data_IF_877828386085
#
_entry.id   IF_877828386085
#
_cell.length_a   1.000
_cell.length_b   1.000
_cell.length_c   1.000
_cell.angle_alpha   90.00
_cell.angle_beta   90.00
_cell.angle_gamma   90.00
#
_symmetry.space_group_name_H-M   'P 1'
#
loop_
_entity.id
_entity.type
_entity.pdbx_description
1 polymer ?
#
# COMPACT_ATOMS: atom_id res chain seq x y z
N UNK A 1 24.84 -7.42 -21.79
CA UNK A 1 25.14 -8.04 -20.30
C UNK A 1 25.91 -6.82 -19.96
N UNK A 2 25.85 -6.37 -18.45
CA UNK A 2 26.22 -4.98 -18.23
C UNK A 2 27.91 -5.47 -17.59
N UNK A 3 29.01 -5.14 -18.19
CA UNK A 3 29.94 -5.71 -17.45
C UNK A 3 30.42 -5.88 -16.12
N UNK A 4 29.99 -4.95 -15.37
CA UNK A 4 29.63 -4.87 -13.92
C UNK A 4 28.73 -6.07 -13.02
N UNK A 5 28.06 -6.50 -13.69
CA UNK A 5 27.02 -7.33 -13.13
C UNK A 5 27.31 -8.86 -12.30
N UNK A 6 28.63 -9.56 -12.94
CA UNK A 6 29.20 -10.58 -12.11
C UNK A 6 30.25 -9.96 -10.88
N UNK A 7 30.60 -8.63 -10.93
CA UNK A 7 31.25 -8.60 -9.80
C UNK A 7 30.92 -8.98 -8.42
N UNK A 8 31.65 -9.76 -7.43
CA UNK A 8 31.64 -10.24 -6.27
C UNK A 8 31.34 -9.59 -5.34
N UNK A 9 30.24 -9.00 -4.17
CA UNK A 9 30.70 -7.61 -3.35
C UNK A 9 30.54 -9.14 -2.04
N UNK A 10 30.91 -8.40 -0.72
CA UNK A 10 30.75 -8.32 0.30
C UNK A 10 29.16 -8.00 0.87
N UNK A 11 28.61 -8.77 1.90
CA UNK A 11 27.13 -8.29 2.34
C UNK A 11 27.56 -7.01 3.19
N UNK A 12 28.45 -6.83 3.43
CA UNK A 12 28.54 -5.29 4.37
C UNK A 12 28.45 -4.22 2.97
N UNK A 13 28.74 -5.13 1.94
CA UNK A 13 28.48 -3.16 0.75
C UNK A 13 27.39 -3.38 0.42
N UNK A 14 26.80 -4.69 0.32
CA UNK A 14 25.08 -4.68 -0.31
C UNK A 14 24.59 -3.77 1.08
N UNK A 15 24.72 -4.00 1.97
CA UNK A 15 24.31 -3.30 3.26
C UNK A 15 24.00 -2.43 3.00
N UNK A 16 25.43 -1.59 2.63
CA UNK A 16 25.18 -0.14 2.83
C UNK A 16 24.93 0.03 1.27
N UNK A 17 24.78 -0.80 0.75
CA UNK A 17 24.55 0.04 -0.83
C UNK A 17 23.02 0.30 -0.96
N UNK A 18 22.39 -0.81 -0.29
CA UNK A 18 20.61 -1.11 -0.56
C UNK A 18 20.16 -0.33 0.73
N UNK A 19 20.78 -0.27 1.64
CA UNK A 19 20.15 0.20 2.68
C UNK A 19 19.50 -0.78 3.88
N UNK A 20 19.70 -1.70 3.57
CA UNK A 20 19.10 -3.32 4.17
C UNK A 20 20.18 -3.63 5.12
N UNK A 21 19.52 -3.99 6.62
CA UNK A 21 20.79 -4.68 7.03
C UNK A 21 21.30 -6.35 6.60
N UNK A 22 22.34 -6.58 7.21
CA UNK A 22 23.38 -7.70 6.83
C UNK A 22 22.41 -9.07 7.00
N UNK A 23 21.42 -8.64 8.20
CA UNK A 23 20.64 -9.90 8.67
C UNK A 23 19.27 -10.18 8.02
N UNK A 24 18.64 -8.56 7.37
CA UNK A 24 17.97 -8.99 6.96
C UNK A 24 18.30 -9.32 5.26
N UNK A 25 19.72 -9.29 5.10
CA UNK A 25 19.97 -9.61 3.72
C UNK A 25 19.96 -11.41 4.01
N UNK A 26 20.53 -11.91 4.96
CA UNK A 26 20.68 -13.48 5.37
C UNK A 26 19.35 -13.50 5.36
N UNK A 27 18.26 -13.21 5.86
CA UNK A 27 16.90 -13.74 5.39
C UNK A 27 16.68 -14.00 4.39
N UNK A 28 16.60 -12.75 3.44
CA UNK A 28 16.26 -12.77 2.09
C UNK A 28 16.79 -14.18 0.93
N UNK A 29 18.32 -13.98 1.29
CA UNK A 29 19.14 -15.30 1.00
C UNK A 29 18.21 -16.74 1.44
N UNK A 30 17.77 -16.72 2.70
CA UNK A 30 17.32 -18.49 3.41
C UNK A 30 15.84 -18.61 2.66
N UNK A 31 15.22 -17.31 2.41
CA UNK A 31 13.80 -17.47 1.37
C UNK A 31 14.33 -17.61 -0.21
N UNK A 32 15.34 -17.64 -1.22
CA UNK A 32 15.47 -17.96 -2.00
C UNK A 32 15.04 -16.52 -2.59
N UNK A 33 15.63 -15.66 -2.53
CA UNK A 33 15.14 -13.82 -2.76
C UNK A 33 16.57 -13.55 -3.21
N UNK A 34 17.50 -13.95 -2.86
CA UNK A 34 18.71 -13.77 -3.25
C UNK A 34 19.56 -14.42 -3.17
N UNK A 35 20.77 -14.72 -3.94
CA UNK A 35 22.13 -15.94 -3.84
C UNK A 35 23.00 -15.31 -3.60
N UNK A 36 23.82 -16.05 -2.66
CA UNK A 36 25.44 -15.96 -2.43
C UNK A 36 26.21 -16.69 -3.14
N UNK A 37 27.78 -16.50 -3.10
CA UNK A 37 28.70 -17.54 -3.59
C UNK A 37 29.70 -17.73 -2.63
N UNK A 38 30.22 -18.60 -2.17
CA UNK A 38 31.08 -18.79 -1.44
C UNK A 38 32.74 -18.17 -2.22
N UNK A 39 33.29 -17.63 -1.87
CA UNK A 39 34.61 -17.01 -1.98
C UNK A 39 35.58 -18.27 -1.44
N UNK A 40 36.65 -18.34 -1.44
CA UNK A 40 37.92 -19.33 -1.43
C UNK A 40 38.12 -19.21 0.08
N UNK A 41 37.63 -18.13 0.44
CA UNK A 41 38.04 -18.30 2.12
C UNK A 41 36.72 -18.56 2.85
N UNK A 42 35.37 -19.06 2.40
CA UNK A 42 34.51 -19.56 3.12
C UNK A 42 33.41 -18.29 2.83
N UNK A 43 33.93 -16.96 2.33
CA UNK A 43 33.18 -16.10 3.22
C UNK A 43 31.92 -16.03 2.00
N UNK A 44 30.64 -15.16 2.77
CA UNK A 44 29.19 -15.26 1.61
C UNK A 44 29.68 -13.77 0.23
N UNK A 45 29.82 -14.20 -0.77
CA UNK A 45 29.55 -12.86 -1.59
C UNK A 45 28.79 -13.08 -2.66
N UNK A 46 27.83 -11.55 -2.90
CA UNK A 46 26.98 -11.39 -3.61
C UNK A 46 27.42 -10.98 -5.06
N UNK A 47 26.41 -10.89 -5.87
CA UNK A 47 26.59 -10.70 -7.19
C UNK A 47 26.35 -9.26 -7.59
N UNK A 48 26.94 -8.33 -8.11
CA UNK A 48 26.46 -6.62 -8.02
C UNK A 48 24.75 -7.16 -8.32
N UNK A 49 24.41 -7.42 -9.35
CA UNK A 49 23.63 -8.02 -9.78
C UNK A 49 22.25 -8.02 -8.83
N UNK A 50 22.87 -8.86 -7.46
CA UNK A 50 21.79 -8.92 -6.50
C UNK A 50 21.36 -7.47 -5.85
N UNK A 51 21.83 -6.33 -5.77
CA UNK A 51 21.53 -4.91 -5.49
C UNK A 51 19.75 -4.50 -6.24
N UNK A 52 20.24 -4.85 -7.49
CA UNK A 52 18.78 -4.70 -8.08
C UNK A 52 17.96 -5.35 -7.74
N UNK A 53 18.20 -6.23 -7.57
CA UNK A 53 17.12 -8.00 -6.54
C UNK A 53 16.17 -7.04 -5.29
N UNK A 54 17.77 -6.61 -4.38
CA UNK A 54 16.91 -6.41 -2.90
C UNK A 54 16.03 -4.84 -3.49
N UNK A 55 16.84 -3.97 -4.20
CA UNK A 55 15.69 -2.72 -4.38
C UNK A 55 13.87 -3.31 -4.52
N UNK A 56 14.04 -4.49 -5.46
CA UNK A 56 12.72 -5.00 -5.81
C UNK A 56 12.21 -4.95 -4.90
N UNK A 57 12.57 -5.74 -3.80
CA UNK A 57 12.35 -6.55 -3.08
C UNK A 57 11.57 -5.41 -1.87
N UNK A 58 12.89 -4.35 -1.68
CA UNK A 58 12.40 -3.56 -0.32
C UNK A 58 11.06 -2.63 -1.02
N UNK A 59 10.75 -2.44 -2.22
CA UNK A 59 10.31 -1.44 -3.48
C UNK A 59 8.67 -2.36 -3.18
N UNK A 60 8.52 -3.63 -3.39
CA UNK A 60 7.60 -4.62 -2.91
C UNK A 60 7.14 -4.59 -1.49
N UNK A 61 8.00 -4.53 -1.15
CA UNK A 61 7.60 -4.22 0.84
C UNK A 61 6.93 -3.06 0.94
N UNK A 62 7.42 -1.98 0.53
CA UNK A 62 6.92 -0.60 0.87
C UNK A 62 5.32 -0.41 0.17
N UNK A 63 4.89 -1.80 -1.09
CA UNK A 63 3.59 -1.50 -1.32
C UNK A 63 2.35 -2.59 -0.97
N UNK A 64 3.34 -3.18 0.09
CA UNK A 64 2.38 -3.71 0.91
C UNK A 64 2.71 -5.68 0.68
N UNK A 65 3.06 -6.00 -0.39
CA UNK A 65 3.78 -7.46 -0.57
C UNK A 65 4.45 -8.07 0.56
N UNK A 66 3.85 -9.37 1.03
CA UNK A 66 4.80 -10.00 2.05
C UNK A 66 5.72 -10.91 1.15
N UNK A 67 7.05 -11.19 2.41
CA UNK A 67 8.06 -11.71 0.83
C UNK A 67 7.85 -13.07 0.50
N UNK A 68 6.81 -13.56 0.84
CA UNK A 68 6.08 -15.14 -0.62
C UNK A 68 5.50 -14.57 -1.03
N UNK A 69 4.79 -13.67 -1.52
CA UNK A 69 4.51 -12.69 -2.51
C UNK A 69 5.55 -12.71 -3.55
N UNK A 70 6.32 -11.37 -2.98
CA UNK A 70 7.45 -11.54 -3.92
C UNK A 70 8.61 -12.21 -3.81
N UNK A 71 8.32 -13.56 -3.67
CA UNK A 71 9.57 -14.56 -3.97
C UNK A 71 8.57 -15.09 -5.08
N UNK A 72 7.91 -15.38 -5.18
CA UNK A 72 7.03 -16.20 -6.04
C UNK A 72 6.60 -15.48 -7.08
N UNK A 73 6.58 -13.99 -7.13
CA UNK A 73 6.93 -13.17 -8.58
C UNK A 73 8.18 -13.04 -8.93
N UNK A 74 9.18 -12.45 -7.96
CA UNK A 74 10.20 -12.37 -8.29
C UNK A 74 11.26 -14.29 -8.71
N UNK A 75 10.76 -15.48 -9.01
CA UNK A 75 11.18 -16.53 -9.11
C UNK A 75 11.16 -16.41 -10.44
N UNK A 76 10.15 -16.15 -11.69
CA UNK A 76 10.08 -15.92 -12.95
C UNK A 76 11.30 -14.96 -13.88
N UNK A 77 11.93 -14.32 -12.69
CA UNK A 77 13.25 -13.10 -12.75
C UNK A 77 14.71 -13.91 -13.19
N UNK A 78 15.11 -13.55 -13.76
CA UNK A 78 16.45 -13.84 -13.83
C UNK A 78 17.36 -12.89 -12.34
N UNK A 79 18.06 -14.28 -12.43
CA UNK A 79 18.77 -14.06 -11.11
C UNK A 79 20.07 -13.58 -11.08
N UNK A 80 20.95 -13.25 -12.16
CA UNK A 80 22.41 -13.33 -12.30
C UNK A 80 21.87 -12.00 -13.51
N UNK A 81 21.60 -11.60 -14.30
CA UNK A 81 21.23 -10.65 -14.79
C UNK A 81 20.01 -9.40 -14.60
N UNK A 82 19.90 -8.33 -15.45
CA UNK A 82 18.64 -7.54 -15.71
C UNK A 82 17.56 -8.30 -16.03
N UNK A 83 16.30 -7.95 -15.88
CA UNK A 83 15.36 -8.62 -16.51
C UNK A 83 15.10 -8.01 -17.72
N UNK A 84 14.50 -8.42 -18.68
CA UNK A 84 14.09 -7.72 -19.89
C UNK A 84 13.04 -7.30 -19.72
N UNK A 85 12.97 -5.96 -21.32
CA UNK A 85 11.20 -5.56 -21.16
C UNK A 85 10.22 -5.87 -20.68
N UNK A 86 10.32 -7.18 -21.47
CA UNK A 86 8.87 -8.79 -21.39
C UNK A 86 8.65 -9.07 -19.99
N UNK A 87 9.93 -9.56 -19.20
CA UNK A 87 10.12 -9.93 -18.06
C UNK A 87 9.38 -9.22 -16.93
N UNK A 88 9.75 -7.68 -17.21
CA UNK A 88 9.39 -6.93 -15.79
C UNK A 88 8.16 -6.41 -16.57
N UNK A 89 7.60 -6.23 -17.38
CA UNK A 89 6.18 -6.04 -18.34
C UNK A 89 5.25 -6.92 -16.66
N UNK A 90 5.23 -8.03 -17.03
CA UNK A 90 4.34 -8.72 -16.19
C UNK A 90 4.45 -8.20 -15.14
N UNK A 91 5.51 -8.34 -14.19
CA UNK A 91 5.55 -8.29 -12.15
C UNK A 91 5.19 -6.41 -12.47
N UNK A 92 5.47 -5.56 -13.38
CA UNK A 92 4.78 -4.09 -13.18
C UNK A 92 3.51 -3.95 -13.27
N UNK A 93 3.01 -5.13 -14.19
CA UNK A 93 1.38 -4.79 -13.97
C UNK A 93 0.93 -4.99 -13.02
N UNK A 94 1.22 -5.90 -12.12
CA UNK A 94 1.20 -6.64 -10.74
C UNK A 94 0.58 -5.37 -9.53
N UNK A 95 2.24 -4.82 -9.75
CA UNK A 95 2.70 -3.73 -9.11
C UNK A 95 1.83 -2.70 -8.94
N UNK A 96 1.24 -2.18 -10.34
CA UNK A 96 0.68 -1.14 -10.66
C UNK A 96 -0.72 -1.27 -9.90
N UNK A 97 -1.23 -2.24 -10.16
CA UNK A 97 -2.31 -2.64 -9.58
C UNK A 97 -2.51 -2.51 -7.87
N UNK A 98 -1.60 -3.26 -7.34
CA UNK A 98 -1.22 -2.59 -5.95
C UNK A 98 -1.80 -1.19 -5.29
N UNK A 99 -0.86 -0.40 -6.29
CA UNK A 99 -0.14 0.94 -6.01
C UNK A 99 -1.80 1.50 -6.34
N UNK A 100 -2.59 1.07 -7.11
CA UNK A 100 -3.70 2.05 -7.20
C UNK A 100 -4.69 1.15 -7.26
N UNK A 101 -4.84 0.15 -5.71
CA UNK A 101 -5.87 -0.10 -4.99
C UNK A 101 -5.23 0.69 -3.75
N UNK A 102 -3.98 0.54 -3.31
CA UNK A 102 -3.34 1.64 -2.57
C UNK A 102 -3.67 2.73 -1.87
N UNK A 103 -3.61 3.65 -3.53
CA UNK A 103 -4.30 4.92 -3.88
C UNK A 103 -5.85 5.14 -2.87
N UNK A 104 -6.77 4.27 -4.13
CA UNK A 104 -8.30 4.43 -3.62
C UNK A 104 -7.88 4.07 -2.03
N UNK A 105 -7.43 3.28 -1.62
CA UNK A 105 -7.31 2.96 0.07
C UNK A 105 -6.92 4.53 0.57
N UNK A 106 -6.36 4.94 0.46
CA UNK A 106 -5.95 5.85 1.04
C UNK A 106 -6.66 7.35 0.67
N UNK A 107 -6.72 7.47 -0.47
CA UNK A 107 -8.25 8.85 -1.33
C UNK A 107 -9.76 8.47 -0.18
N UNK A 108 -9.95 7.16 0.20
CA UNK A 108 -11.04 6.95 0.51
C UNK A 108 -11.04 7.45 2.47
N UNK A 109 -10.05 6.99 2.90
CA UNK A 109 -9.36 7.33 4.25
C UNK A 109 -9.56 8.76 4.29
N UNK A 110 -9.04 9.44 3.34
CA UNK A 110 -8.88 10.68 3.59
C UNK A 110 -10.07 11.34 3.37
N UNK A 111 -10.74 11.04 2.43
CA UNK A 111 -12.53 11.77 2.48
C UNK A 111 -13.40 11.56 3.62
N UNK A 112 -13.20 9.98 4.49
CA UNK A 112 -13.43 9.78 5.72
C UNK A 112 -13.32 10.98 6.80
N UNK A 113 -11.95 11.23 6.55
CA UNK A 113 -10.99 12.24 7.47
C UNK A 113 -11.77 13.41 7.47
N UNK A 114 -12.05 13.74 5.87
CA UNK A 114 -12.43 15.21 5.61
C UNK A 114 -14.20 15.46 6.55
N UNK A 115 -14.70 14.28 6.04
CA UNK A 115 -16.45 13.99 6.25
C UNK A 115 -16.20 14.08 8.27
N UNK A 116 -15.16 13.81 8.77
CA UNK A 116 -15.36 13.54 10.37
C UNK A 116 -14.96 14.50 10.98
N UNK A 117 -14.22 15.44 10.50
CA UNK A 117 -13.75 16.92 10.44
C UNK A 117 -14.89 18.03 10.42
N UNK A 118 -15.62 17.77 9.18
CA UNK A 118 -16.40 18.84 8.93
C UNK A 118 -17.68 18.72 9.51
N UNK A 119 -18.21 17.56 10.29
CA UNK A 119 -19.07 17.34 10.45
C UNK A 119 -18.86 17.40 12.38
N UNK A 120 -18.34 17.93 13.00
CA UNK A 120 -17.86 18.38 14.28
C UNK A 120 -18.24 17.42 15.14
N UNK A 121 -18.71 16.17 14.89
CA UNK A 121 -19.80 15.90 16.03
C UNK A 121 -19.17 15.14 17.22
N UNK A 122 -17.56 14.73 17.00
CA UNK A 122 -17.11 14.21 17.73
C UNK A 122 -17.27 12.85 19.29
N UNK A 123 -18.41 12.78 18.31
CA UNK A 123 -19.00 11.62 19.12
C UNK A 123 -19.05 10.20 17.90
N UNK A 124 -18.81 9.10 19.16
CA UNK A 124 -18.95 7.58 18.17
C UNK A 124 -19.81 7.06 18.13
N UNK A 125 -21.00 7.47 18.95
CA UNK A 125 -22.48 6.91 18.98
C UNK A 125 -23.12 7.83 17.72
N UNK A 126 -22.62 8.56 16.76
CA UNK A 126 -23.35 9.32 15.71
C UNK A 126 -22.60 9.34 14.53
N UNK A 127 -21.49 8.79 14.63
CA UNK A 127 -20.08 9.16 13.52
C UNK A 127 -20.20 8.34 12.39
N UNK A 128 -21.22 8.41 11.40
CA UNK A 128 -21.11 7.32 9.97
C UNK A 128 -19.60 7.15 9.80
N UNK A 129 -18.72 7.48 10.41
CA UNK A 129 -17.24 7.09 9.75
C UNK A 129 -16.59 5.60 10.69
N UNK A 130 -17.84 5.38 11.97
CA UNK A 130 -17.48 4.74 13.14
C UNK A 130 -18.26 3.56 12.71
N UNK A 131 -19.00 3.08 11.85
CA UNK A 131 -20.10 1.78 11.80
C UNK A 131 -20.93 2.06 12.92
N UNK A 132 -21.61 3.16 13.31
CA UNK A 132 -22.59 3.20 13.74
C UNK A 132 -23.43 2.14 14.60
N UNK A 133 -23.70 1.78 15.46
CA UNK A 133 -24.37 0.49 16.30
C UNK A 133 -23.89 -0.42 15.59
N UNK A 134 -22.44 -0.56 15.30
CA UNK A 134 -22.27 -1.88 14.36
C UNK A 134 -23.27 -2.20 12.63
N UNK A 135 -24.25 -1.52 12.39
CA UNK A 135 -24.73 -2.07 11.38
C UNK A 135 -24.52 -2.67 10.35
N UNK A 136 -23.28 -2.66 9.48
CA UNK A 136 -22.64 -3.32 9.02
C UNK A 136 -21.83 -4.61 9.81
N UNK A 137 -21.66 -5.02 10.43
CA UNK A 137 -21.09 -5.97 11.21
C UNK A 137 -21.27 -7.30 10.16
N UNK A 138 -22.20 -7.71 9.36
CA UNK A 138 -22.18 -8.55 8.12
C UNK A 138 -21.57 -8.69 7.18
N UNK A 139 -20.57 -7.44 6.99
CA UNK A 139 -19.91 -7.00 5.59
C UNK A 139 -18.94 -8.21 6.25
N UNK A 140 -18.34 -8.31 7.26
CA UNK A 140 -17.06 -8.89 7.43
C UNK A 140 -16.32 -8.06 8.92
N UNK A 141 -15.24 -8.74 9.26
CA UNK A 141 -14.48 -7.56 10.46
C UNK A 141 -13.59 -6.71 9.89
N UNK A 142 -13.42 -6.00 10.82
CA UNK A 142 -12.29 -4.76 10.76
C UNK A 142 -13.29 -3.05 10.42
N UNK A 143 -12.50 -2.39 10.64
CA UNK A 143 -13.13 -0.98 10.19
C UNK A 143 -14.12 -1.03 8.53
N UNK A 144 -14.92 -1.27 8.12
CA UNK A 144 -16.00 -1.85 7.02
C UNK A 144 -15.78 -0.41 6.81
N UNK A 145 -16.48 0.37 7.26
CA UNK A 145 -16.92 2.16 6.49
C UNK A 145 -15.35 2.72 5.97
N UNK A 146 -14.04 2.07 6.53
CA UNK A 146 -13.18 2.75 5.94
C UNK A 146 -12.42 1.83 4.78
N UNK A 147 -13.02 0.48 4.96
CA UNK A 147 -12.78 -0.58 3.79
C UNK A 147 -13.29 0.05 2.92
N UNK A 148 -14.28 1.10 2.76
CA UNK A 148 -14.99 1.45 1.44
C UNK A 148 -16.62 1.10 1.82
N UNK A 149 -17.20 0.09 2.63
CA UNK A 149 -18.54 -0.18 2.67
C UNK A 149 -19.25 1.10 2.75
N UNK A 150 -20.62 1.28 2.18
CA UNK A 150 -21.36 2.41 2.58
C UNK A 150 -22.53 1.80 3.50
N UNK A 151 -22.57 2.77 4.65
CA UNK A 151 -23.84 2.33 5.32
C UNK A 151 -25.57 2.59 4.25
N UNK A 152 -25.66 1.61 4.66
CA UNK A 152 -26.93 1.84 3.45
C UNK A 152 -27.76 2.52 4.35
N UNK A 153 -28.64 3.62 3.69
CA UNK A 153 -30.35 4.52 4.46
C UNK A 153 -30.70 3.47 4.81
N UNK A 154 -30.88 3.34 6.03
CA UNK A 154 -32.16 2.41 6.48
C UNK A 154 -33.61 2.63 6.22
N UNK A 155 -33.75 1.89 5.13
CA UNK A 155 -35.01 1.78 4.22
C UNK A 155 -35.52 0.28 5.07
N UNK A 156 -34.63 -0.01 6.17
CA UNK A 156 -35.20 -1.14 6.42
C UNK A 156 -35.16 -1.23 7.98
N UNK A 157 -36.13 -1.68 8.77
CA UNK A 157 -36.69 -1.46 10.36
C UNK A 157 -35.74 -2.51 11.06
N UNK A 158 -34.80 -3.36 10.62
CA UNK A 158 -34.24 -3.89 11.25
C UNK A 158 -32.45 -3.39 12.01
N UNK A 159 -32.35 -1.88 11.53
CA UNK A 159 -31.19 -1.13 12.06
C UNK A 159 -32.08 0.28 12.82
N UNK A 160 -32.36 -0.49 14.29
CA UNK A 160 -33.09 0.96 14.62
C UNK A 160 -31.74 1.86 15.26
N UNK A 161 -30.59 1.74 15.05
CA UNK A 161 -30.05 3.20 14.96
C UNK A 161 -29.36 3.60 14.10
N UNK A 162 -29.76 3.78 12.46
CA UNK A 162 -28.96 4.40 10.89
C UNK A 162 -29.56 5.60 10.74
N UNK A 163 -31.46 5.46 11.31
CA UNK A 163 -31.82 6.57 10.77
C UNK A 163 -31.07 8.05 10.96
N UNK A 164 -30.90 8.55 9.46
CA UNK A 164 -30.23 9.76 9.81
C UNK A 164 -31.01 10.78 9.75
N UNK A 165 -31.03 11.81 10.86
CA UNK A 165 -31.60 13.04 11.29
C UNK A 165 -30.29 13.94 11.00
N UNK A 166 -29.45 14.19 9.76
CA UNK A 166 -28.82 15.26 9.26
C UNK A 166 -29.31 15.83 8.00
N UNK A 167 -30.25 16.37 7.77
CA UNK A 167 -30.48 17.61 6.76
C UNK A 167 -28.92 18.33 6.26
N UNK A 168 -28.58 18.50 5.19
CA UNK A 168 -27.78 18.94 4.27
C UNK A 168 -27.83 20.57 4.76
N UNK A 169 -26.68 20.88 5.65
CA UNK A 169 -27.52 22.47 5.55
C UNK A 169 -27.03 22.90 4.66
N UNK A 170 -28.27 23.99 4.02
CA UNK A 170 -28.13 24.66 3.19
C UNK A 170 -27.32 25.58 2.57
N UNK A 171 -26.40 25.52 1.70
CA UNK A 171 -25.46 26.52 1.10
C UNK A 171 -26.51 27.52 1.12
N UNK A 172 -26.52 28.57 1.96
CA UNK A 172 -27.08 29.62 1.27
C UNK A 172 -26.60 30.62 0.48
N UNK A 173 -26.72 30.41 -1.01
CA UNK A 173 -25.93 31.47 -2.01
C UNK A 173 -26.47 32.38 -2.02
N UNK A 174 -26.54 33.56 -0.69
CA UNK A 174 -26.46 34.61 -0.79
C UNK A 174 -25.57 35.70 -1.78
N UNK A 175 -26.65 35.74 -3.03
CA UNK A 175 -26.09 36.84 -4.21
C UNK A 175 -26.06 38.08 -4.08
N UNK A 176 -25.16 38.32 -3.48
CA UNK A 176 -25.55 40.54 -3.06
C UNK A 176 -25.26 40.85 -4.12
N UNK A 177 -26.03 41.64 -4.66
CA UNK A 177 -26.18 42.27 -6.12
C UNK A 177 -25.95 43.47 -5.66
N UNK A 178 -24.86 44.33 -5.84
CA UNK A 178 -24.81 45.83 -5.67
C UNK A 178 -25.50 46.73 -6.29
N UNK A 179 -26.87 47.13 -5.94
CA UNK A 179 -27.37 48.23 -6.87
C UNK A 179 -26.54 49.32 -6.55
N UNK A 180 -26.62 50.07 -7.63
CA UNK A 180 -25.68 51.63 -7.34
C UNK A 180 -26.57 52.94 -7.57
N UNK A 181 -25.82 54.02 -7.06
CA UNK A 181 -26.29 55.16 -6.54
C UNK A 181 -25.58 56.24 -6.90
N UNK A 182 -25.56 56.65 -7.99
CA UNK A 182 -25.59 57.98 -8.24
C UNK A 182 -24.75 59.26 -7.07
#
# INVERSE_FOLDING_TARGET
MNPGDDELLPIGMIAQRSGVNASALRYYESLGLIESVRSGAGHRRYRRSSLRRVAYIVFAQRLGFQLEEIAAQLDGLPKHHAPTGDEWSSISKTWINRVDERIQELMHLRRSLEDCIGCGCLSMKVCNVFNRADCIAEKGAGPRVWLGDRLVPAQDESCHGCAAEHSPHGLDTGRDTPQGAR
#
